data_IF_478562211800
#
_entry.id   IF_478562211800
#
_cell.length_a   1.000
_cell.length_b   1.000
_cell.length_c   1.000
_cell.angle_alpha   90.00
_cell.angle_beta   90.00
_cell.angle_gamma   90.00
#
_symmetry.space_group_name_H-M   'P 1'
#
loop_
_entity.id
_entity.type
_entity.pdbx_description
1 polymer ?
#
# COMPACT_ATOMS: atom_id res chain seq x y z
N UNK A 1 -32.32 4.32 5.60
CA UNK A 1 -31.66 3.45 4.73
C UNK A 1 -30.61 3.80 3.67
N UNK A 2 -30.15 2.45 3.04
CA UNK A 2 -28.86 2.52 2.58
C UNK A 2 -28.89 3.05 1.33
N UNK A 3 -28.13 4.06 0.44
CA UNK A 3 -27.81 4.48 -0.71
C UNK A 3 -27.59 3.18 -1.70
N UNK A 4 -28.02 2.62 -2.47
CA UNK A 4 -27.68 1.66 -3.21
C UNK A 4 -26.51 1.75 -4.02
N UNK A 5 -26.19 2.93 -4.65
CA UNK A 5 -24.81 3.55 -4.92
C UNK A 5 -23.43 4.03 -4.12
N UNK A 6 -24.04 4.31 -2.97
CA UNK A 6 -22.78 4.41 -1.92
C UNK A 6 -22.55 2.87 -1.42
N UNK A 7 -23.63 1.92 -1.59
CA UNK A 7 -23.37 0.30 -0.93
C UNK A 7 -21.73 -0.38 -2.15
N UNK A 8 -22.31 -0.32 -3.49
CA UNK A 8 -21.93 -0.14 -4.84
C UNK A 8 -20.22 0.37 -4.89
N UNK A 9 -20.13 1.64 -4.67
CA UNK A 9 -18.83 2.01 -4.52
C UNK A 9 -18.41 1.85 -3.20
N UNK A 10 -19.13 1.61 -2.18
CA UNK A 10 -18.07 0.92 -0.77
C UNK A 10 -17.44 -0.54 -1.09
N UNK A 11 -17.46 -1.18 -2.26
CA UNK A 11 -17.08 -2.45 -2.78
C UNK A 11 -15.11 -2.05 -2.67
N UNK A 12 -15.04 -3.27 -2.22
CA UNK A 12 -13.36 -3.13 -2.64
C UNK A 12 -12.44 -4.68 -2.50
N UNK A 13 -11.14 -4.48 -2.92
CA UNK A 13 -10.51 -5.86 -2.98
C UNK A 13 -8.97 -5.03 -2.71
N UNK A 14 -8.29 -5.36 -1.33
CA UNK A 14 -6.90 -5.38 -1.49
C UNK A 14 -6.05 -5.92 -1.33
N UNK A 15 -5.10 -6.48 -1.71
CA UNK A 15 -4.23 -7.35 -2.18
C UNK A 15 -2.41 -7.12 -1.86
N UNK A 16 -1.99 -7.51 -0.85
CA UNK A 16 -0.45 -7.37 -0.57
C UNK A 16 0.16 -8.70 -0.44
N UNK A 17 0.84 -9.47 -1.66
CA UNK A 17 1.89 -10.60 -1.97
C UNK A 17 3.30 -10.34 -1.40
N UNK A 18 3.98 -11.76 -0.92
CA UNK A 18 5.03 -11.49 -0.60
C UNK A 18 6.11 -11.70 -1.93
N UNK A 19 5.69 -12.10 -2.75
CA UNK A 19 6.06 -11.91 -4.60
C UNK A 19 6.20 -10.54 -4.70
N UNK A 20 5.52 -9.62 -4.56
CA UNK A 20 5.84 -8.48 -5.01
C UNK A 20 6.44 -7.25 -4.40
N UNK A 21 6.50 -7.65 -2.66
CA UNK A 21 6.68 -6.84 -1.38
C UNK A 21 8.37 -7.56 -1.62
N UNK A 22 9.07 -8.06 -1.54
CA UNK A 22 10.24 -9.04 -2.08
C UNK A 22 10.95 -8.49 -3.24
N UNK A 23 10.46 -7.79 -3.90
CA UNK A 23 11.13 -7.50 -5.33
C UNK A 23 12.16 -6.97 -4.91
N UNK A 24 13.05 -6.45 -6.17
CA UNK A 24 13.76 -5.09 -5.88
C UNK A 24 12.91 -4.12 -6.79
N UNK A 25 13.06 -3.14 -5.94
CA UNK A 25 12.54 -1.98 -6.39
C UNK A 25 13.82 -1.03 -7.48
N UNK A 26 13.18 -0.29 -8.50
CA UNK A 26 14.12 0.24 -9.26
C UNK A 26 14.32 1.53 -8.95
N UNK A 27 13.73 1.78 -7.87
CA UNK A 27 14.32 3.65 -6.83
C UNK A 27 13.95 4.83 -8.13
N UNK A 28 12.70 4.48 -9.17
CA UNK A 28 12.11 5.38 -9.42
C UNK A 28 11.06 5.48 -9.99
N UNK A 29 10.37 6.61 -9.27
CA UNK A 29 8.97 6.81 -9.54
C UNK A 29 8.41 8.02 -9.92
N UNK A 30 7.14 7.98 -11.03
CA UNK A 30 6.48 8.94 -11.55
C UNK A 30 5.45 9.61 -10.48
N UNK A 31 5.37 10.99 -10.42
CA UNK A 31 4.77 11.71 -9.30
C UNK A 31 3.74 12.73 -10.55
N UNK A 32 2.73 11.49 -10.19
CA UNK A 32 1.37 12.53 -11.17
C UNK A 32 0.95 13.74 -10.15
N UNK A 33 0.40 14.80 -11.57
CA UNK A 33 -0.25 15.74 -11.15
C UNK A 33 -2.06 15.42 -10.40
N UNK A 34 -2.45 15.64 -9.06
CA UNK A 34 -3.01 15.09 -8.53
C UNK A 34 -4.47 15.85 -8.62
N UNK A 35 -4.52 17.16 -9.13
CA UNK A 35 -5.56 17.75 -9.80
C UNK A 35 -5.39 18.33 -11.21
N UNK A 36 -5.47 17.10 -12.16
CA UNK A 36 -5.11 17.47 -13.49
C UNK A 36 -6.06 18.54 -14.15
N UNK A 37 -6.77 19.06 -13.61
CA UNK A 37 -8.41 19.40 -14.48
C UNK A 37 -8.96 18.46 -15.48
N UNK A 38 -9.49 19.45 -16.19
CA UNK A 38 -10.33 18.38 -17.27
C UNK A 38 -9.82 17.81 -18.31
N UNK A 39 -8.49 17.76 -18.22
CA UNK A 39 -7.58 16.95 -18.99
C UNK A 39 -7.38 15.87 -18.56
N UNK A 40 -7.78 15.26 -17.81
CA UNK A 40 -7.37 13.57 -16.89
C UNK A 40 -5.76 13.74 -16.53
N UNK A 41 -5.28 13.19 -16.09
CA UNK A 41 -3.70 12.30 -15.69
C UNK A 41 -3.31 12.26 -16.80
N UNK A 42 -1.76 12.53 -16.39
CA UNK A 42 -0.95 12.47 -17.95
C UNK A 42 0.42 11.82 -17.21
N UNK A 43 0.72 11.26 -17.68
CA UNK A 43 2.47 10.96 -17.34
C UNK A 43 3.56 12.35 -17.56
N UNK A 44 3.76 11.89 -16.32
CA UNK A 44 5.19 13.43 -16.11
C UNK A 44 6.56 13.16 -16.98
N UNK A 45 6.90 14.38 -17.00
CA UNK A 45 8.27 14.09 -18.07
C UNK A 45 9.50 13.88 -17.25
N UNK A 46 9.37 13.53 -15.93
CA UNK A 46 10.41 13.70 -14.97
C UNK A 46 9.76 12.60 -13.77
N UNK A 47 10.96 11.75 -13.35
CA UNK A 47 11.00 10.57 -12.28
C UNK A 47 11.37 11.50 -11.23
N UNK A 48 10.70 10.94 -9.71
CA UNK A 48 11.57 11.27 -8.77
C UNK A 48 12.44 9.73 -8.35
N UNK A 49 13.34 10.36 -7.01
CA UNK A 49 14.25 9.27 -6.62
C UNK A 49 14.39 9.65 -5.21
N UNK A 50 14.53 9.13 -3.86
CA UNK A 50 14.75 9.22 -2.87
C UNK A 50 16.22 9.23 -2.05
N UNK A 51 17.53 10.07 -2.07
CA UNK A 51 18.17 9.07 -1.36
C UNK A 51 18.49 9.79 0.27
N UNK A 52 19.87 9.49 0.54
CA UNK A 52 20.18 10.03 1.54
C UNK A 52 20.12 11.69 2.19
N UNK A 53 20.48 11.87 0.95
CA UNK A 53 20.72 13.43 1.24
C UNK A 53 19.41 14.07 0.88
N UNK A 54 18.37 13.83 0.34
CA UNK A 54 16.93 14.20 -0.30
C UNK A 54 16.13 13.94 -1.27
N UNK A 55 15.33 14.18 -1.51
CA UNK A 55 14.53 13.69 -3.17
C UNK A 55 14.99 14.66 -4.08
N UNK A 56 15.31 13.77 -5.61
CA UNK A 56 16.02 14.38 -6.76
C UNK A 56 15.00 14.06 -7.82
N UNK A 57 14.34 15.17 -8.58
CA UNK A 57 13.35 14.66 -9.72
C UNK A 57 14.54 14.83 -11.06
N UNK A 58 14.37 13.71 -11.82
CA UNK A 58 15.10 13.47 -12.87
C UNK A 58 14.52 13.99 -14.19
N UNK A 59 14.54 14.44 -15.09
CA UNK A 59 13.73 14.53 -16.36
C UNK A 59 14.00 13.27 -17.45
N UNK A 60 13.21 13.01 -17.59
CA UNK A 60 13.16 11.33 -18.47
C UNK A 60 14.08 11.82 -19.73
N UNK A 61 14.04 13.02 -20.30
CA UNK A 61 14.49 13.53 -21.74
C UNK A 61 15.71 13.33 -21.80
N UNK A 62 16.92 14.18 -20.80
CA UNK A 62 17.87 14.32 -21.01
C UNK A 62 19.00 13.80 -19.95
N UNK A 63 18.21 13.24 -18.54
CA UNK A 63 18.56 12.66 -17.61
C UNK A 63 19.35 13.70 -16.58
N UNK A 64 18.61 14.73 -16.72
CA UNK A 64 19.33 15.79 -15.81
C UNK A 64 18.41 16.15 -14.59
N UNK A 65 19.04 16.38 -13.64
CA UNK A 65 18.46 17.22 -12.30
C UNK A 65 17.50 18.10 -12.36
N UNK A 66 15.96 18.43 -12.30
CA UNK A 66 15.50 19.86 -11.80
C UNK A 66 15.80 19.69 -10.49
N UNK A 67 16.79 20.55 -10.20
CA UNK A 67 17.29 21.25 -9.11
C UNK A 67 16.01 22.47 -8.44
N UNK A 68 15.44 22.76 -9.32
CA UNK A 68 14.37 23.55 -8.91
C UNK A 68 12.84 23.14 -8.23
N UNK A 69 13.11 21.90 -8.68
CA UNK A 69 11.83 21.00 -8.13
C UNK A 69 12.21 20.05 -7.62
N UNK A 70 13.54 19.37 -7.24
CA UNK A 70 13.71 19.14 -6.12
C UNK A 70 13.97 19.90 -4.51
N UNK A 71 14.65 21.28 -5.09
CA UNK A 71 14.69 21.86 -3.70
C UNK A 71 13.52 22.26 -3.69
N UNK A 72 12.54 22.60 -4.46
CA UNK A 72 11.16 22.69 -3.52
C UNK A 72 10.59 21.26 -3.05
N UNK A 73 10.57 20.42 -3.01
CA UNK A 73 10.16 19.21 -2.98
C UNK A 73 10.94 18.67 -1.08
N UNK A 74 12.79 19.40 -1.55
CA UNK A 74 13.35 18.18 -0.31
C UNK A 74 13.08 19.33 0.81
N UNK A 75 13.11 21.10 0.55
CA UNK A 75 12.19 21.83 1.72
C UNK A 75 11.41 21.70 2.26
N UNK A 76 10.22 21.23 1.57
CA UNK A 76 8.60 20.87 2.14
C UNK A 76 9.02 20.01 2.68
N UNK A 77 9.70 18.63 2.28
CA UNK A 77 9.62 17.30 3.19
C UNK A 77 10.30 17.34 4.36
N UNK A 78 11.13 18.42 4.50
CA UNK A 78 12.66 18.44 5.97
C UNK A 78 11.51 19.46 6.49
N UNK A 79 10.90 20.48 6.28
CA UNK A 79 9.81 21.08 7.09
C UNK A 79 8.66 20.78 7.79
N UNK A 80 8.52 19.56 6.82
CA UNK A 80 7.37 18.37 7.59
C UNK A 80 8.33 17.46 8.35
N UNK A 81 9.59 17.52 8.92
CA UNK A 81 10.03 16.64 9.38
C UNK A 81 10.24 15.14 9.29
N UNK A 82 10.24 14.91 7.57
CA UNK A 82 10.76 14.16 6.99
C UNK A 82 12.47 13.64 7.41
N UNK A 83 12.66 12.46 7.63
CA UNK A 83 14.29 11.81 8.02
C UNK A 83 14.16 11.07 6.99
N UNK A 84 15.75 11.47 5.92
CA UNK A 84 15.92 10.57 4.97
C UNK A 84 16.90 9.52 5.37
N UNK A 85 16.84 8.38 4.78
CA UNK A 85 16.27 7.96 3.09
C UNK A 85 14.43 7.91 3.77
N UNK A 86 14.16 7.91 2.88
CA UNK A 86 12.69 6.31 2.32
C UNK A 86 12.89 5.28 2.81
N UNK A 87 12.86 4.71 3.50
CA UNK A 87 12.24 2.95 3.81
C UNK A 87 11.43 2.07 3.13
N UNK A 88 10.43 3.00 2.77
CA UNK A 88 9.46 2.44 1.41
C UNK A 88 8.68 4.00 1.07
N UNK A 89 8.40 3.63 -0.11
CA UNK A 89 7.71 4.36 -1.44
C UNK A 89 6.65 3.70 -2.10
N UNK A 90 5.41 3.94 -1.68
CA UNK A 90 4.14 3.09 -1.88
C UNK A 90 3.35 4.24 -3.02
N UNK A 91 2.91 3.96 -4.11
CA UNK A 91 2.01 4.99 -5.06
C UNK A 91 1.54 3.89 -6.37
N UNK A 92 0.86 4.90 -6.87
CA UNK A 92 -0.06 4.38 -7.84
C UNK A 92 0.64 5.38 -9.23
N UNK A 93 1.33 4.90 -9.94
CA UNK A 93 1.45 6.05 -11.08
C UNK A 93 0.47 5.63 -12.57
N UNK A 94 -0.45 4.77 -12.35
CA UNK A 94 -1.37 4.44 -13.53
C UNK A 94 -1.90 5.79 -13.59
N UNK A 95 -2.35 6.28 -15.11
CA UNK A 95 -2.99 7.52 -15.45
C UNK A 95 -4.87 7.03 -15.73
N UNK A 96 -5.18 5.77 -15.23
CA UNK A 96 -6.29 5.02 -15.64
C UNK A 96 -6.34 4.82 -14.21
N UNK A 97 -6.74 6.39 -13.78
CA UNK A 97 -7.50 5.97 -12.10
C UNK A 97 -8.46 7.75 -11.99
N UNK A 98 -9.63 7.38 -11.30
CA UNK A 98 -10.08 8.71 -11.27
C UNK A 98 -9.87 9.75 -10.38
N UNK A 99 -8.84 9.44 -9.48
CA UNK A 99 -8.66 10.15 -8.42
C UNK A 99 -6.95 9.53 -8.01
N UNK A 100 -6.10 10.56 -7.64
CA UNK A 100 -4.96 10.31 -7.23
C UNK A 100 -4.63 10.56 -5.62
N UNK A 101 -4.17 9.41 -4.81
CA UNK A 101 -3.66 10.10 -3.67
C UNK A 101 -2.22 10.12 -3.63
N UNK A 102 -1.26 10.19 -4.70
CA UNK A 102 0.17 10.26 -4.63
C UNK A 102 0.64 9.11 -3.80
N UNK A 103 1.73 9.46 -3.11
CA UNK A 103 2.52 8.26 -2.48
C UNK A 103 2.57 8.43 -0.96
N UNK A 104 2.32 7.32 -0.51
CA UNK A 104 2.79 6.93 0.93
C UNK A 104 4.06 6.66 1.47
N UNK A 105 4.91 8.00 1.67
CA UNK A 105 6.28 7.33 2.25
C UNK A 105 6.36 7.06 3.58
N UNK A 106 7.35 6.01 4.06
CA UNK A 106 7.74 5.70 5.27
C UNK A 106 9.53 6.57 5.58
N UNK A 107 9.29 6.89 6.45
CA UNK A 107 10.93 7.69 6.77
C UNK A 107 11.87 6.66 7.07
N UNK A 108 13.38 6.97 7.62
CA UNK A 108 14.14 6.51 8.08
C UNK A 108 13.71 5.93 9.27
N UNK A 109 12.70 6.55 10.18
CA UNK A 109 12.23 5.89 11.64
C UNK A 109 10.74 5.14 11.24
N UNK A 110 10.29 5.26 10.21
CA UNK A 110 9.14 4.59 9.98
C UNK A 110 7.89 5.16 10.20
N UNK A 111 8.39 6.60 9.96
CA UNK A 111 6.88 7.85 10.49
C UNK A 111 5.95 7.66 8.57
N UNK A 112 4.66 7.79 8.47
CA UNK A 112 4.38 7.73 7.50
C UNK A 112 3.80 9.51 7.03
N UNK A 113 4.73 9.48 5.86
CA UNK A 113 4.19 10.98 5.12
C UNK A 113 3.57 10.19 3.75
N UNK A 114 2.27 11.42 3.61
CA UNK A 114 1.65 11.20 2.15
C UNK A 114 2.63 12.54 1.50
N UNK A 115 3.04 12.08 0.18
CA UNK A 115 3.34 13.40 -0.86
C UNK A 115 2.59 13.15 -2.01
N UNK A 116 1.86 14.42 -2.50
CA UNK A 116 1.51 14.89 -3.63
C UNK A 116 2.53 16.25 -4.62
N UNK A 117 1.62 15.93 -5.87
CA UNK A 117 2.05 17.36 -6.70
C UNK A 117 0.37 17.67 -7.05
N UNK A 118 0.19 19.26 -6.74
CA UNK A 118 -1.36 19.77 -6.37
C UNK A 118 -0.28 21.22 -7.15
N UNK A 119 -1.43 21.41 -8.77
CA UNK A 119 -1.20 22.51 -9.44
C UNK A 119 0.57 22.56 -9.59
N UNK A 120 1.49 21.89 -9.93
CA UNK A 120 2.90 22.05 -10.21
C UNK A 120 3.56 22.39 -8.52
N UNK A 121 2.90 22.21 -7.30
CA UNK A 121 3.37 22.48 -6.05
C UNK A 121 3.32 20.92 -5.30
N UNK A 122 4.42 21.01 -4.13
CA UNK A 122 4.53 19.71 -3.35
C UNK A 122 3.54 19.96 -2.19
N UNK A 123 2.61 19.01 -2.07
CA UNK A 123 2.18 18.94 -0.87
C UNK A 123 2.74 17.54 -0.33
N UNK A 124 3.13 18.33 0.88
CA UNK A 124 3.62 16.65 2.11
C UNK A 124 3.06 17.21 3.41
N UNK A 125 2.03 15.96 4.04
CA UNK A 125 1.47 15.84 5.26
C UNK A 125 1.87 14.81 5.66
N UNK A 126 2.76 15.14 7.21
CA UNK A 126 3.18 13.79 8.46
C UNK A 126 1.79 13.21 8.95
N UNK A 127 2.06 11.82 8.74
CA UNK A 127 0.59 10.91 9.88
C UNK A 127 1.06 10.82 11.21
N UNK A 128 0.35 11.15 11.70
CA UNK A 128 0.56 11.12 13.37
C UNK A 128 0.27 9.34 13.45
N UNK A 129 1.32 8.89 14.24
CA UNK A 129 1.49 7.31 14.69
C UNK A 129 1.87 7.33 16.22
N UNK A 130 1.14 6.85 17.04
CA UNK A 130 1.69 6.47 17.94
C UNK A 130 3.24 6.22 17.78
N UNK A 131 3.83 6.70 19.69
CA UNK A 131 5.16 6.41 19.59
C UNK A 131 5.60 4.86 19.50
N UNK A 132 5.24 3.84 19.73
CA UNK A 132 5.14 2.43 20.23
C UNK A 132 5.33 1.40 19.00
N UNK A 133 4.76 2.37 17.67
CA UNK A 133 4.25 1.88 16.72
C UNK A 133 4.97 2.27 15.21
N UNK A 134 6.45 1.94 14.78
CA UNK A 134 6.78 1.78 13.50
C UNK A 134 6.54 1.05 12.42
N UNK A 135 6.31 1.79 11.31
CA UNK A 135 5.67 0.48 10.18
C UNK A 135 6.62 0.75 8.99
N UNK A 136 6.60 -0.38 8.90
CA UNK A 136 7.61 -1.58 7.60
C UNK A 136 7.08 -1.56 6.16
N UNK A 137 5.85 -1.46 6.23
CA UNK A 137 5.13 -1.37 5.08
C UNK A 137 3.99 -0.55 5.01
N UNK A 138 3.47 0.28 3.41
CA UNK A 138 2.67 1.33 3.11
C UNK A 138 2.03 0.46 1.86
N UNK A 139 1.14 0.65 1.93
CA UNK A 139 0.30 0.57 0.45
C UNK A 139 -1.17 1.52 0.08
N UNK A 140 -0.96 2.66 -1.07
CA UNK A 140 -2.16 3.32 -1.31
C UNK A 140 -2.69 3.02 -2.12
N UNK A 141 -4.54 2.64 -1.72
CA UNK A 141 -5.72 2.38 -2.10
C UNK A 141 -6.06 3.69 -2.42
N UNK A 142 -6.67 3.61 -3.71
CA UNK A 142 -7.52 4.70 -4.80
C UNK A 142 -9.22 4.13 -5.31
N UNK A 143 -9.86 3.80 -4.09
CA UNK A 143 -10.85 2.90 -3.89
C UNK A 143 -12.08 4.11 -4.57
N UNK A 144 -13.08 3.71 -5.02
CA UNK A 144 -14.15 4.69 -5.46
C UNK A 144 -15.05 5.57 -4.33
N UNK A 145 -14.85 4.94 -2.96
CA UNK A 145 -15.69 5.68 -1.87
C UNK A 145 -14.68 6.63 -1.27
N UNK A 146 -13.35 6.65 -1.91
CA UNK A 146 -12.24 7.96 -1.28
C UNK A 146 -12.25 7.58 0.42
N UNK A 147 -12.84 6.39 0.86
CA UNK A 147 -12.63 6.48 2.47
C UNK A 147 -11.57 5.98 2.70
N UNK A 148 -10.50 5.24 2.17
CA UNK A 148 -9.01 4.93 2.57
C UNK A 148 -7.87 5.67 1.66
N UNK A 149 -7.02 6.44 2.74
CA UNK A 149 -5.38 6.40 1.89
C UNK A 149 -4.78 5.16 1.70
N UNK A 150 -4.54 4.28 2.68
CA UNK A 150 -4.09 3.44 2.13
C UNK A 150 -4.27 2.40 3.48
N UNK A 151 -3.60 1.30 3.32
CA UNK A 151 -3.02 0.33 4.56
C UNK A 151 -1.45 0.14 5.17
N UNK A 152 -1.31 0.19 5.88
CA UNK A 152 0.10 0.25 6.69
C UNK A 152 0.31 -0.92 7.40
N UNK A 153 1.32 -1.63 7.48
CA UNK A 153 1.64 -2.79 8.33
C UNK A 153 3.10 -2.14 9.02
N UNK A 154 3.11 -2.63 10.39
CA UNK A 154 3.67 -2.32 11.57
C UNK A 154 4.96 -3.26 11.42
N UNK A 155 5.98 -3.03 12.09
CA UNK A 155 7.16 -4.34 13.05
C UNK A 155 6.89 -5.15 13.78
N UNK A 156 5.37 -5.26 14.33
CA UNK A 156 4.73 -6.56 14.87
C UNK A 156 3.63 -7.15 14.44
N UNK A 157 3.46 -6.95 12.56
CA UNK A 157 2.95 -7.54 12.24
C UNK A 157 1.10 -6.96 12.14
N UNK A 158 0.85 -5.69 13.22
CA UNK A 158 -0.34 -5.07 13.04
C UNK A 158 -0.71 -4.42 11.61
N UNK A 159 -1.75 -4.63 11.29
CA UNK A 159 -2.16 -3.98 9.99
C UNK A 159 -3.16 -2.98 10.36
N UNK A 160 -2.97 -1.63 9.65
CA UNK A 160 -3.47 -0.55 10.27
C UNK A 160 -4.33 0.02 8.77
N UNK A 161 -5.46 0.39 8.70
CA UNK A 161 -6.21 1.38 7.85
C UNK A 161 -5.99 2.69 7.90
N UNK A 162 -5.33 3.47 6.99
CA UNK A 162 -5.71 4.69 7.32
C UNK A 162 -6.76 5.31 5.91
N UNK A 163 -7.47 6.26 6.72
CA UNK A 163 -8.42 6.69 6.61
C UNK A 163 -7.90 7.97 6.22
N UNK A 164 -8.82 8.73 5.10
CA UNK A 164 -9.07 10.13 4.26
C UNK A 164 -8.82 11.65 4.78
N UNK A 165 -8.77 11.21 6.67
CA UNK A 165 -8.82 12.23 7.56
C UNK A 165 -7.63 12.12 7.97
N UNK A 166 -6.64 10.93 7.86
CA UNK A 166 -5.37 10.81 8.37
C UNK A 166 -5.74 10.17 9.78
N UNK A 167 -6.96 9.41 10.05
CA UNK A 167 -6.80 8.93 11.81
C UNK A 167 -5.91 7.16 10.87
N UNK A 168 -5.50 6.60 12.10
CA UNK A 168 -4.77 4.99 11.64
C UNK A 168 -5.84 4.38 12.68
N UNK A 169 -6.57 3.31 12.31
CA UNK A 169 -7.23 2.16 13.15
C UNK A 169 -6.66 1.11 12.78
N UNK A 170 -5.68 0.13 13.86
CA UNK A 170 -5.18 -1.16 13.80
C UNK A 170 -6.90 -1.94 14.00
N UNK A 171 -6.40 -2.68 12.81
CA UNK A 171 -7.29 -4.16 12.47
C UNK A 171 -6.99 -4.73 13.51
N UNK A 172 -8.11 -5.62 13.80
CA UNK A 172 -8.12 -6.49 15.23
C UNK A 172 -7.28 -8.45 14.53
N UNK A 173 -6.70 -8.38 13.68
CA UNK A 173 -5.96 -9.32 13.23
C UNK A 173 -4.86 -10.10 13.85
N UNK A 174 -4.39 -11.12 13.60
CA UNK A 174 -3.51 -11.74 14.18
C UNK A 174 -2.42 -11.25 13.42
N UNK A 175 -0.98 -11.56 13.84
CA UNK A 175 -0.05 -10.44 13.25
C UNK A 175 0.38 -11.35 12.08
N UNK A 176 0.65 -10.52 11.27
CA UNK A 176 0.84 -10.91 9.53
C UNK A 176 2.70 -10.84 8.99
N UNK A 177 3.06 -11.72 8.45
CA UNK A 177 4.32 -10.84 8.55
C UNK A 177 4.01 -10.98 6.90
N UNK A 178 4.16 -9.74 6.33
CA UNK A 178 3.97 -9.41 4.73
C UNK A 178 5.07 -10.01 3.85
N UNK A 179 6.05 -10.74 4.55
CA UNK A 179 7.41 -10.96 3.48
C UNK A 179 6.60 -12.58 3.47
N UNK A 180 6.14 -13.09 4.17
CA UNK A 180 6.19 -14.72 4.12
C UNK A 180 4.29 -15.04 3.62
N UNK A 181 3.38 -13.84 4.16
CA UNK A 181 1.78 -14.43 4.39
C UNK A 181 1.74 -13.23 2.85
N UNK A 182 0.35 -14.08 2.56
CA UNK A 182 -0.60 -12.75 1.39
C UNK A 182 -1.43 -12.38 2.61
N UNK A 183 -1.42 -11.23 2.17
CA UNK A 183 -3.26 -10.33 2.63
C UNK A 183 -4.26 -10.61 1.58
N UNK A 184 -5.29 -10.26 1.92
CA UNK A 184 -6.37 -9.82 0.70
C UNK A 184 -7.29 -9.37 1.75
N UNK A 185 -7.75 -8.41 2.06
CA UNK A 185 -8.98 -7.46 2.07
C UNK A 185 -9.90 -7.32 1.18
N UNK A 186 -11.18 -7.63 1.23
CA UNK A 186 -12.52 -7.81 0.57
C UNK A 186 -13.69 -7.06 1.69
N UNK A 187 -13.84 -5.90 1.16
CA UNK A 187 -15.09 -5.24 2.17
C UNK A 187 -16.07 -4.26 1.20
N UNK A 188 -16.84 -4.03 2.18
CA UNK A 188 -18.21 -2.91 1.64
C UNK A 188 -18.32 -2.27 2.45
N UNK A 189 -19.98 -1.62 2.87
CA UNK A 189 -19.88 -0.27 3.62
C UNK A 189 -19.98 -0.99 5.46
N UNK A 190 -20.36 -2.55 5.51
CA UNK A 190 -20.80 -3.20 6.44
C UNK A 190 -19.92 -3.96 7.12
N UNK A 191 -19.13 -4.89 6.15
CA UNK A 191 -17.49 -5.70 6.69
C UNK A 191 -16.82 -5.78 5.99
N UNK A 192 -15.71 -6.39 6.67
CA UNK A 192 -14.16 -5.97 6.08
C UNK A 192 -14.13 -7.68 6.22
N UNK A 193 -13.12 -8.50 5.18
CA UNK A 193 -12.77 -9.82 5.39
C UNK A 193 -11.39 -9.68 5.17
N UNK A 194 -10.90 -9.83 6.49
CA UNK A 194 -9.14 -10.13 5.81
C UNK A 194 -8.64 -11.67 5.99
N UNK A 195 -8.39 -12.01 4.53
CA UNK A 195 -7.78 -13.65 4.40
C UNK A 195 -6.10 -12.95 4.57
N UNK A 196 -5.92 -14.10 5.63
CA UNK A 196 -4.35 -14.26 5.79
C UNK A 196 -3.83 -15.45 4.93
N UNK A 197 -2.95 -15.63 3.98
CA UNK A 197 -2.63 -17.01 3.72
C UNK A 197 -1.03 -16.94 3.74
N UNK A 198 -0.87 -18.74 4.38
CA UNK A 198 0.52 -18.75 4.40
C UNK A 198 0.34 -20.72 4.12
N UNK A 199 1.17 -20.93 3.67
CA UNK A 199 1.41 -22.51 3.07
C UNK A 199 1.09 -23.24 4.11
N UNK A 200 0.16 -23.78 3.27
CA UNK A 200 -0.77 -25.11 4.22
C UNK A 200 -2.02 -24.46 5.31
N UNK A 201 -1.77 -22.69 5.60
CA UNK A 201 -3.13 -22.36 6.48
C UNK A 201 -3.55 -21.04 5.38
N UNK A 202 -5.13 -21.25 6.15
CA UNK A 202 -5.57 -19.62 5.78
C UNK A 202 -6.60 -19.33 7.28
N UNK A 203 -6.19 -17.90 7.32
CA UNK A 203 -7.46 -17.32 8.14
C UNK A 203 -8.18 -16.42 7.57
N UNK A 204 -9.26 -16.45 8.47
CA UNK A 204 -10.39 -15.50 7.78
C UNK A 204 -10.59 -14.73 8.81
N UNK A 205 -10.61 -13.34 8.62
CA UNK A 205 -11.04 -12.17 9.75
C UNK A 205 -11.77 -11.09 9.24
N UNK A 206 -13.45 -11.44 9.66
CA UNK A 206 -14.18 -10.25 9.50
C UNK A 206 -14.16 -9.24 10.65
N UNK A 207 -14.29 -8.10 10.31
CA UNK A 207 -14.16 -6.71 10.96
C UNK A 207 -15.21 -5.95 10.24
N UNK A 208 -15.92 -5.50 11.48
CA UNK A 208 -17.08 -4.26 11.50
C UNK A 208 -16.39 -3.07 10.48
N UNK A 209 -17.02 -2.66 9.27
CA UNK A 209 -16.71 -1.41 8.31
C UNK A 209 -16.86 0.26 9.03
N UNK A 210 -17.87 -0.05 9.79
CA UNK A 210 -17.82 1.71 10.55
C UNK A 210 -16.88 1.79 11.92
N UNK A 211 -16.64 0.91 12.61
CA UNK A 211 -15.31 0.61 13.69
C UNK A 211 -14.76 0.04 14.19
N UNK A 212 -13.95 -1.12 13.47
CA UNK A 212 -13.28 -1.61 12.82
C UNK A 212 -13.17 -2.83 14.01
N UNK A 213 -14.51 -2.88 14.81
CA UNK A 213 -13.96 -4.37 15.58
C UNK A 213 -14.76 -5.62 15.13
N UNK A 214 -14.12 -6.61 15.71
CA UNK A 214 -14.20 -8.17 15.14
C UNK A 214 -15.61 -8.48 15.50
N UNK A 215 -15.63 -9.12 13.86
CA UNK A 215 -17.08 -9.01 14.25
C UNK A 215 -16.95 -11.11 14.42
N UNK A 216 -16.14 -11.71 13.24
CA UNK A 216 -16.16 -13.30 13.34
C UNK A 216 -14.52 -13.64 13.21
N UNK A 217 -14.06 -14.72 13.49
CA UNK A 217 -13.14 -15.36 13.19
C UNK A 217 -12.97 -17.07 12.38
N UNK A 218 -12.47 -17.76 11.63
CA UNK A 218 -12.16 -18.76 11.03
C UNK A 218 -10.86 -19.38 10.42
N UNK A 219 -10.44 -20.68 11.19
CA UNK A 219 -9.16 -21.13 10.64
C UNK A 219 -9.26 -21.99 9.69
N UNK A 220 -8.99 -22.23 8.75
CA UNK A 220 -8.76 -23.19 8.13
C UNK A 220 -7.03 -23.93 8.03
N UNK A 221 -7.24 -25.42 8.05
CA UNK A 221 -6.10 -25.75 7.12
C UNK A 221 -6.10 -26.58 6.16
N UNK A 222 -5.53 -25.74 4.98
CA UNK A 222 -4.88 -26.75 4.09
C UNK A 222 -4.11 -27.39 3.24
N UNK A 223 -4.66 -29.08 3.67
CA UNK A 223 -4.22 -30.00 3.06
C UNK A 223 -3.79 -29.44 1.53
N UNK A 224 -2.57 -29.05 1.32
CA UNK A 224 -2.08 -28.99 -0.56
C UNK A 224 -2.21 -29.97 -1.06
N UNK A 225 -2.95 -30.54 -2.19
CA UNK A 225 -3.37 -31.27 -3.43
C UNK A 225 -1.82 -31.42 -3.71
N UNK A 226 -1.02 -30.84 -4.01
CA UNK A 226 0.74 -30.96 -4.72
C UNK A 226 1.04 -32.02 -4.10
N UNK A 227 1.06 -32.79 -3.46
CA UNK A 227 1.70 -34.01 -2.63
C UNK A 227 1.12 -35.83 -3.36
N UNK A 228 -0.11 -35.22 -4.16
CA UNK A 228 -0.65 -36.68 -4.62
C UNK A 228 -0.08 -36.77 -5.49
N UNK A 229 1.54 -37.11 -5.93
CA UNK A 229 1.92 -37.73 -7.47
C UNK A 229 3.09 -38.54 -6.46
N UNK A 230 2.58 -39.80 -5.81
CA UNK A 230 3.66 -40.72 -6.17
C UNK A 230 3.59 -41.31 -6.89
N UNK A 231 5.01 -41.11 -8.22
CA UNK A 231 5.40 -42.26 -8.68
C UNK A 231 5.13 -43.22 -8.52
N UNK A 232 3.96 -43.86 -9.32
CA UNK A 232 4.12 -45.18 -9.54
C UNK A 232 5.09 -46.12 -9.87
N UNK A 233 5.89 -46.72 -8.98
CA UNK A 233 6.87 -47.71 -9.72
C UNK A 233 6.63 -48.94 -10.72
N UNK A 234 7.05 -48.70 -11.96
CA UNK A 234 7.13 -50.06 -12.77
C UNK A 234 7.54 -51.18 -12.20
N UNK A 235 6.59 -51.72 -12.12
CA UNK A 235 7.90 -53.08 -11.54
C UNK A 235 8.21 -53.64 -13.42
N UNK A 236 9.37 -54.10 -13.85
CA UNK A 236 9.80 -54.37 -14.32
C UNK A 236 9.47 -56.04 -14.55
N UNK A 237 8.66 -55.85 -15.76
CA UNK A 237 7.93 -57.56 -16.58
C UNK A 237 9.52 -58.25 -16.56
N UNK A 238 10.04 -59.23 -16.32
CA UNK A 238 11.02 -60.13 -16.66
C UNK A 238 10.36 -60.97 -17.54
N UNK A 239 10.86 -61.52 -18.67
CA UNK A 239 10.47 -62.60 -19.74
C UNK A 239 11.62 -63.48 -19.29
#
# INVERSE_FOLDING_TARGET
PFDAREVELSNFVFRASPSELNRPQIGLYQLLESAPGREGFRTPDDVFRITERGIEFVKMADNRIDAEKSERFDRVMKKKGFVFPARRIAGNASTYKHYDNGYLLLDATGTPFQMKQLCGRPFVRRIERPDSVTFTHAFVTEFPDKRLLGFLGDDRGGIHALEADYSLHCLPLHPVDLRRERLIVVGDCFYWTAITERQGFERLTAVNARDYSLAAEHETDFLSLIHISEPTRRTPISY
#
